data_IF_287123770002
#
_entry.id   IF_287123770002
#
_cell.length_a   1.000
_cell.length_b   1.000
_cell.length_c   1.000
_cell.angle_alpha   90.00
_cell.angle_beta   90.00
_cell.angle_gamma   90.00
#
_symmetry.space_group_name_H-M   'P 1'
#
loop_
_entity.id
_entity.type
_entity.pdbx_description
1 polymer ?
#
# COMPACT_ATOMS: atom_id res chain seq x y z
N UNK A 1 -5.74 -15.62 -17.39
CA UNK A 1 -6.59 -14.23 -16.50
C UNK A 1 -6.39 -14.56 -14.93
N UNK A 2 -5.34 -14.21 -14.17
CA UNK A 2 -5.91 -14.74 -12.31
C UNK A 2 -6.99 -14.50 -12.17
N UNK A 3 -8.05 -15.41 -11.48
CA UNK A 3 -8.82 -15.43 -11.00
C UNK A 3 -8.94 -14.77 -9.23
N UNK A 4 -10.15 -14.00 -9.39
CA UNK A 4 -9.85 -13.21 -7.98
C UNK A 4 -9.39 -14.13 -6.75
N UNK A 5 -9.99 -15.49 -6.35
CA UNK A 5 -9.38 -16.28 -5.31
C UNK A 5 -8.18 -16.58 -5.30
N UNK A 6 -7.69 -16.99 -6.72
CA UNK A 6 -6.35 -17.59 -7.09
C UNK A 6 -5.36 -15.89 -6.78
N UNK A 7 -6.01 -14.59 -6.66
CA UNK A 7 -5.22 -13.51 -6.63
C UNK A 7 -4.75 -13.53 -5.11
N UNK A 8 -6.06 -14.04 -4.45
CA UNK A 8 -6.50 -13.34 -2.86
C UNK A 8 -5.62 -14.59 -1.97
N UNK A 9 -5.37 -15.71 -2.58
CA UNK A 9 -4.44 -16.99 -2.34
C UNK A 9 -2.85 -16.53 -2.87
N UNK A 10 -2.81 -16.38 -3.61
CA UNK A 10 -1.37 -15.11 -3.90
C UNK A 10 -1.09 -14.02 -2.59
N UNK A 11 -2.22 -13.58 -2.81
CA UNK A 11 -1.19 -11.90 -1.63
C UNK A 11 -1.58 -13.09 -0.16
N UNK A 12 -2.34 -13.88 0.49
CA UNK A 12 -2.14 -14.44 1.58
C UNK A 12 -0.99 -15.43 1.79
N UNK A 13 -0.67 -15.88 0.75
CA UNK A 13 0.97 -16.74 0.75
C UNK A 13 1.75 -15.86 1.11
N UNK A 14 1.91 -14.45 0.01
CA UNK A 14 2.95 -13.65 0.11
C UNK A 14 3.27 -12.56 1.24
N UNK A 15 2.33 -12.65 2.16
CA UNK A 15 2.18 -12.12 3.61
C UNK A 15 2.44 -12.77 4.86
N UNK A 16 2.32 -13.61 4.58
CA UNK A 16 1.79 -15.08 5.94
C UNK A 16 3.05 -14.84 6.87
N UNK A 17 3.64 -14.43 7.09
CA UNK A 17 4.97 -14.69 7.59
C UNK A 17 5.12 -12.63 7.88
N UNK A 18 4.61 -11.90 7.75
CA UNK A 18 4.69 -10.41 8.31
C UNK A 18 4.20 -10.39 9.45
N UNK A 19 4.96 -10.24 10.52
CA UNK A 19 4.94 -10.43 12.05
C UNK A 19 3.88 -8.27 11.80
N UNK A 20 3.24 -9.05 13.31
CA UNK A 20 2.24 -7.57 13.23
C UNK A 20 3.54 -6.13 14.10
N UNK A 21 3.44 -5.04 13.46
CA UNK A 21 4.05 -4.22 14.31
C UNK A 21 3.59 -4.04 15.48
N UNK A 22 4.80 -3.90 16.23
CA UNK A 22 4.51 -3.40 17.48
C UNK A 22 3.91 -2.05 17.72
N UNK A 23 3.12 -1.65 18.45
CA UNK A 23 2.03 -0.85 19.29
C UNK A 23 3.30 0.77 18.85
N UNK A 24 4.34 0.87 19.36
CA UNK A 24 4.98 1.80 19.03
C UNK A 24 5.19 2.22 17.31
N UNK A 25 5.41 1.22 16.73
CA UNK A 25 5.74 1.38 15.37
C UNK A 25 4.10 1.05 14.08
N UNK A 26 3.29 1.95 14.64
CA UNK A 26 2.10 1.94 13.88
C UNK A 26 2.02 3.06 12.78
N UNK A 27 2.55 4.33 13.39
CA UNK A 27 2.78 5.69 12.42
C UNK A 27 4.28 6.40 12.15
N UNK A 28 4.75 6.52 11.07
CA UNK A 28 5.88 7.61 11.37
C UNK A 28 5.99 8.34 11.50
N UNK A 29 5.22 9.61 12.04
CA UNK A 29 5.13 10.48 11.78
C UNK A 29 3.91 11.28 13.36
N UNK A 30 4.19 11.44 14.41
CA UNK A 30 3.59 11.87 15.44
C UNK A 30 2.80 13.75 14.92
N UNK A 31 3.52 13.84 13.89
CA UNK A 31 2.50 15.57 13.67
C UNK A 31 1.22 15.46 12.80
N UNK A 32 0.57 16.59 13.88
CA UNK A 32 -0.91 16.37 14.21
C UNK A 32 -1.68 15.39 14.28
N UNK A 33 -3.05 15.06 14.35
CA UNK A 33 -4.05 14.15 14.77
C UNK A 33 -4.87 13.10 14.12
N UNK A 34 -4.83 13.28 13.12
CA UNK A 34 -4.22 11.70 12.31
C UNK A 34 -3.88 10.89 12.29
N UNK A 35 -2.22 11.18 12.62
CA UNK A 35 -1.22 10.08 12.57
C UNK A 35 -1.71 9.21 14.41
N UNK A 36 -1.97 10.08 14.88
CA UNK A 36 -2.55 9.58 16.96
C UNK A 36 -3.73 8.89 16.47
N UNK A 37 -4.45 9.03 15.52
CA UNK A 37 -6.19 8.37 15.30
C UNK A 37 -6.11 7.08 14.71
N UNK A 38 -4.80 6.81 13.68
CA UNK A 38 -4.02 5.78 13.29
C UNK A 38 -3.49 4.75 14.40
N UNK A 39 -2.26 5.35 15.35
CA UNK A 39 -2.42 4.82 16.30
C UNK A 39 -3.09 4.42 17.20
N UNK A 40 -4.15 4.73 17.84
CA UNK A 40 -4.78 4.62 18.42
C UNK A 40 -6.13 3.31 17.98
N UNK A 41 -6.52 3.65 16.66
CA UNK A 41 -7.37 2.23 15.91
C UNK A 41 -6.81 1.44 15.64
N UNK A 42 -5.41 1.40 15.10
CA UNK A 42 -4.58 0.03 15.39
C UNK A 42 -4.00 -0.57 16.20
N UNK A 43 -3.94 0.00 17.71
CA UNK A 43 -3.15 -0.41 18.51
C UNK A 43 -3.71 -1.79 19.37
N UNK A 44 -2.92 -2.34 19.73
CA UNK A 44 -3.28 -4.05 20.44
C UNK A 44 -3.61 -5.02 19.20
N UNK A 45 -3.93 -4.70 18.25
CA UNK A 45 -4.89 -5.42 16.67
C UNK A 45 -3.30 -6.55 16.78
N UNK A 46 -3.43 -7.64 17.20
CA UNK A 46 -1.98 -8.65 16.72
C UNK A 46 -2.90 -9.59 15.35
N UNK A 47 -3.80 -9.70 14.89
CA UNK A 47 -4.36 -10.35 13.54
C UNK A 47 -5.21 -9.17 12.66
N UNK A 48 -4.87 -8.85 11.61
CA UNK A 48 -5.35 -7.92 11.12
C UNK A 48 -6.72 -8.69 10.58
N UNK A 49 -7.21 -9.83 10.37
CA UNK A 49 -8.25 -10.34 10.15
C UNK A 49 -9.07 -9.86 11.23
N UNK A 50 -9.11 -9.61 12.39
CA UNK A 50 -10.28 -9.39 13.64
C UNK A 50 -10.44 -7.63 13.40
N UNK A 51 -10.14 -7.24 12.15
CA UNK A 51 -10.59 -5.50 11.40
C UNK A 51 -11.41 -5.87 10.57
N UNK A 52 -13.00 -5.53 10.22
CA UNK A 52 -14.19 -5.29 9.14
C UNK A 52 -13.50 -4.94 7.99
N UNK A 53 -13.69 -4.91 6.97
CA UNK A 53 -13.29 -4.53 6.05
C UNK A 53 -13.78 -3.08 6.11
N UNK A 54 -14.93 -2.10 6.73
CA UNK A 54 -16.16 -1.72 6.57
C UNK A 54 -15.09 -0.75 7.76
N UNK A 55 -14.35 -1.14 8.97
CA UNK A 55 -13.35 -0.37 9.99
C UNK A 55 -12.01 -0.23 9.09
N UNK A 56 -11.74 -0.93 8.50
CA UNK A 56 -10.43 -0.66 7.34
C UNK A 56 -10.63 0.51 6.37
N UNK A 57 -11.92 0.61 5.48
CA UNK A 57 -12.20 1.74 4.69
C UNK A 57 -12.57 3.00 5.51
N UNK A 58 -12.73 2.61 6.63
CA UNK A 58 -13.28 4.30 7.18
C UNK A 58 -12.20 4.56 8.32
N UNK A 59 -11.24 3.74 8.67
CA UNK A 59 -10.24 4.33 9.27
C UNK A 59 -9.14 5.13 9.29
N UNK A 60 -8.90 6.24 9.95
CA UNK A 60 -8.95 6.23 11.21
C UNK A 60 -10.47 7.47 11.21
N UNK A 61 -11.51 7.20 12.05
CA UNK A 61 -12.69 7.84 12.81
C UNK A 61 -13.71 8.26 11.62
N UNK A 62 -13.43 7.58 10.47
CA UNK A 62 -14.40 7.50 9.19
C UNK A 62 -13.82 8.64 8.10
N UNK A 63 -12.64 8.25 8.60
CA UNK A 63 -11.27 9.71 7.31
C UNK A 63 -11.16 8.60 6.35
N UNK A 64 -11.09 7.58 6.30
CA UNK A 64 -10.23 6.58 5.31
C UNK A 64 -8.35 6.93 4.94
N UNK A 65 -7.77 7.86 5.83
CA UNK A 65 -6.68 7.83 5.51
C UNK A 65 -5.24 6.92 5.94
N UNK A 66 -5.69 5.89 6.70
CA UNK A 66 -4.88 5.03 7.28
C UNK A 66 -3.81 4.55 6.86
N UNK A 67 -4.15 4.62 5.28
CA UNK A 67 -2.76 3.50 4.58
C UNK A 67 -1.68 5.35 4.46
N UNK A 68 -2.21 6.37 4.88
CA UNK A 68 -1.50 7.64 4.42
C UNK A 68 -0.31 7.70 5.53
N UNK A 69 -0.46 6.89 6.42
CA UNK A 69 0.29 7.34 7.61
C UNK A 69 0.84 6.11 8.44
N UNK A 70 0.64 5.08 8.13
CA UNK A 70 1.17 3.87 7.95
C UNK A 70 2.76 4.20 8.18
N UNK A 71 3.42 3.39 9.16
CA UNK A 71 4.82 3.35 9.14
C UNK A 71 5.23 2.14 8.08
N UNK A 72 6.59 2.11 8.05
CA UNK A 72 6.36 0.92 6.76
C UNK A 72 6.17 -0.44 7.13
N UNK A 73 6.38 -0.69 8.45
CA UNK A 73 5.91 -1.81 8.88
C UNK A 73 4.89 -2.14 9.01
N UNK A 74 3.89 -1.46 9.24
CA UNK A 74 2.53 -1.22 9.70
C UNK A 74 2.04 -1.55 8.12
N UNK A 75 2.46 -0.21 7.18
CA UNK A 75 1.73 -0.53 5.71
C UNK A 75 2.10 -1.89 5.56
N UNK A 76 3.58 -2.60 5.80
CA UNK A 76 3.50 -4.19 5.22
C UNK A 76 2.52 -4.99 5.39
N UNK A 77 2.07 -4.58 6.80
CA UNK A 77 1.83 -6.00 7.42
C UNK A 77 0.22 -5.84 7.28
N UNK A 78 -0.38 -4.52 7.40
CA UNK A 78 -2.15 -4.65 6.95
C UNK A 78 -2.31 -4.44 5.35
N UNK A 79 -1.70 -3.97 4.61
CA UNK A 79 -1.50 -4.10 3.25
C UNK A 79 -2.49 -4.92 2.24
N UNK A 80 -2.26 -6.55 2.86
CA UNK A 80 -3.03 -7.72 2.40
C UNK A 80 -3.99 -7.61 2.84
N UNK A 81 -4.45 -7.17 3.40
CA UNK A 81 -6.44 -6.95 4.52
C UNK A 81 -7.02 -5.87 3.35
N UNK A 82 -5.97 -4.42 3.12
CA UNK A 82 -6.36 -3.91 2.31
C UNK A 82 -6.84 -4.14 0.68
N UNK A 83 -5.78 -5.06 0.67
CA UNK A 83 -5.95 -6.02 -1.28
C UNK A 83 -7.15 -6.61 -1.52
N UNK A 84 -7.44 -7.52 -0.26
CA UNK A 84 -8.38 -8.31 -0.40
C UNK A 84 -9.72 -7.51 -0.31
N UNK A 85 -10.39 -7.19 0.45
CA UNK A 85 -11.03 -5.91 1.07
C UNK A 85 -11.77 -5.36 -0.51
N UNK A 86 -10.46 -4.70 -1.04
CA UNK A 86 -10.62 -4.09 -2.64
C UNK A 86 -11.05 -4.92 -3.42
N UNK A 87 -10.36 -6.23 -3.31
CA UNK A 87 -10.92 -7.64 -4.33
C UNK A 87 -11.95 -7.74 -4.61
N UNK A 88 -12.74 -7.86 -3.06
CA UNK A 88 -13.87 -8.08 -2.55
C UNK A 88 -15.14 -6.99 -2.70
N UNK A 89 -14.72 -5.82 -3.35
CA UNK A 89 -15.50 -4.86 -3.62
C UNK A 89 -16.17 -4.22 -2.15
N UNK A 90 -15.35 -4.41 -1.22
CA UNK A 90 -15.58 -3.71 0.04
C UNK A 90 -14.89 -1.88 0.38
N UNK A 91 -14.27 -1.44 -0.47
CA UNK A 91 -13.64 -0.54 0.06
C UNK A 91 -14.31 0.62 -0.94
N UNK A 92 -15.01 1.91 -0.39
CA UNK A 92 -15.62 2.86 -1.00
C UNK A 92 -14.47 4.04 -0.77
N UNK A 93 -14.08 4.57 0.22
CA UNK A 93 -13.22 5.88 0.78
C UNK A 93 -11.69 5.47 0.21
N UNK A 94 -11.00 3.97 0.35
CA UNK A 94 -9.48 3.89 0.36
C UNK A 94 -9.38 3.65 -0.95
N UNK A 95 -8.13 3.88 -1.25
CA UNK A 95 -7.46 3.43 -2.25
C UNK A 95 -5.79 2.59 -2.41
N UNK A 96 -6.60 1.60 -2.64
CA UNK A 96 -5.04 0.70 -2.61
C UNK A 96 -3.66 0.50 -3.56
N UNK A 97 -4.78 1.07 -4.95
CA UNK A 97 -4.22 1.34 -6.10
C UNK A 97 -3.25 2.41 -6.03
N UNK A 98 -3.62 4.09 -5.73
CA UNK A 98 -3.24 4.65 -5.33
C UNK A 98 -2.06 5.06 -4.04
N UNK A 99 -2.28 4.18 -3.38
CA UNK A 99 -1.15 4.09 -3.06
C UNK A 99 -0.30 3.31 -3.02
N UNK A 100 -0.14 2.60 -4.06
CA UNK A 100 0.86 1.20 -4.54
C UNK A 100 1.54 2.23 -5.47
N UNK A 101 0.80 3.25 -6.28
CA UNK A 101 1.45 3.96 -7.62
C UNK A 101 1.92 5.47 -7.38
N UNK A 102 1.07 5.93 -6.38
CA UNK A 102 1.63 7.08 -6.02
C UNK A 102 3.32 7.39 -5.75
N UNK A 103 3.73 8.28 -6.26
CA UNK A 103 4.99 8.58 -6.35
C UNK A 103 5.92 7.53 -7.05
N UNK A 104 5.80 6.54 -7.62
CA UNK A 104 6.34 5.69 -8.86
C UNK A 104 6.04 5.90 -10.12
N UNK A 105 5.23 7.45 -10.51
CA UNK A 105 5.60 8.21 -11.44
C UNK A 105 7.10 8.89 -11.90
N UNK A 106 6.92 9.04 -13.36
CA UNK A 106 7.98 9.40 -13.91
C UNK A 106 8.15 11.10 -13.56
N UNK A 107 6.97 11.71 -13.10
CA UNK A 107 6.58 13.32 -12.64
C UNK A 107 7.03 13.24 -10.70
N UNK A 108 6.72 11.75 -10.48
CA UNK A 108 7.40 12.21 -8.89
C UNK A 108 9.19 12.01 -8.71
N UNK A 109 10.04 11.60 -9.86
CA UNK A 109 11.49 11.34 -9.95
C UNK A 109 11.94 12.80 -10.12
N UNK A 110 11.15 14.17 -10.29
CA UNK A 110 11.58 15.68 -10.60
C UNK A 110 10.64 16.30 -9.69
N UNK A 111 9.48 15.76 -8.85
CA UNK A 111 9.40 16.71 -7.74
C UNK A 111 9.71 16.28 -5.99
N UNK A 112 10.01 17.64 -5.87
CA UNK A 112 10.66 17.40 -3.95
C UNK A 112 9.48 17.26 -3.11
N UNK A 113 9.37 16.70 -2.11
CA UNK A 113 8.40 16.42 -1.18
C UNK A 113 8.64 17.51 -0.43
N UNK A 114 9.36 18.00 -0.03
CA UNK A 114 9.13 19.58 0.36
C UNK A 114 10.77 19.63 0.10
N UNK A 115 11.22 20.89 -0.83
CA UNK A 115 12.29 20.84 -0.54
C UNK A 115 13.43 21.92 0.48
N UNK A 116 12.27 22.52 1.39
CA UNK A 116 13.17 23.39 2.64
C UNK A 116 12.98 22.47 3.92
N UNK A 117 12.35 21.60 3.58
CA UNK A 117 12.42 20.19 5.18
C UNK A 117 13.22 18.94 4.50
N UNK A 118 13.07 18.90 3.61
CA UNK A 118 13.88 17.70 2.94
C UNK A 118 14.95 17.57 1.74
N UNK A 119 15.58 18.60 1.73
CA UNK A 119 16.33 19.03 0.92
C UNK A 119 15.69 18.54 -1.04
N UNK A 120 16.59 17.91 -1.28
CA UNK A 120 16.65 17.16 -2.68
C UNK A 120 15.43 15.83 -2.77
N UNK A 121 15.10 15.26 -1.79
CA UNK A 121 14.17 14.13 -1.67
C UNK A 121 13.11 13.99 -2.53
N UNK A 122 12.86 13.59 -3.89
CA UNK A 122 11.70 13.48 -4.25
C UNK A 122 10.79 12.69 -3.71
N UNK A 123 9.50 12.76 -4.21
CA UNK A 123 8.24 11.61 -4.11
C UNK A 123 8.31 10.62 -4.60
N UNK A 124 9.71 10.04 -5.54
CA UNK A 124 10.44 8.67 -5.88
C UNK A 124 11.04 8.41 -4.56
N UNK A 125 12.00 8.87 -4.46
CA UNK A 125 13.12 8.56 -3.39
C UNK A 125 12.13 8.13 -1.67
N UNK A 126 10.71 8.68 -1.64
CA UNK A 126 9.98 8.91 -0.13
C UNK A 126 9.23 7.07 -0.90
N UNK A 127 8.34 7.23 -1.76
CA UNK A 127 7.84 5.46 -2.12
C UNK A 127 8.89 4.94 -2.31
N UNK A 128 9.92 4.74 -2.66
CA UNK A 128 11.10 3.73 -2.94
C UNK A 128 11.67 3.62 -1.87
N UNK A 129 11.55 4.31 -0.97
CA UNK A 129 12.13 3.79 0.53
C UNK A 129 11.20 3.24 0.98
N UNK A 130 9.77 3.29 1.27
CA UNK A 130 8.69 2.63 1.94
C UNK A 130 8.78 1.41 0.85
N UNK A 131 8.74 1.20 0.12
CA UNK A 131 8.01 -0.14 -0.61
C UNK A 131 9.51 -1.00 -0.77
N UNK A 132 10.86 -0.55 0.02
CA UNK A 132 12.00 -1.12 0.08
C UNK A 132 12.03 -2.28 0.70
N UNK A 133 11.02 -2.48 1.99
CA UNK A 133 10.54 -3.36 2.66
C UNK A 133 10.06 -4.48 2.67
N UNK A 134 9.57 -4.39 0.93
CA UNK A 134 9.00 -5.86 0.50
C UNK A 134 9.85 -6.58 -0.61
N UNK A 135 9.62 -8.54 0.16
CA UNK A 135 10.21 -8.93 -0.80
C UNK A 135 9.90 -9.30 -2.19
N UNK A 136 10.46 -10.09 -2.89
CA UNK A 136 10.32 -10.18 -4.23
C UNK A 136 9.28 -10.90 -4.11
N UNK A 137 8.48 -11.94 -3.56
CA UNK A 137 7.34 -12.27 -3.63
C UNK A 137 6.21 -11.92 -3.03
N UNK A 138 6.19 -10.99 -2.16
CA UNK A 138 5.56 -9.81 -2.11
C UNK A 138 5.08 -8.43 -3.23
N UNK A 139 6.50 -8.14 -3.70
CA UNK A 139 6.17 -7.12 -4.38
C UNK A 139 5.06 -8.17 -6.29
N UNK A 140 5.70 -9.66 -5.89
CA UNK A 140 4.88 -10.23 -7.36
C UNK A 140 3.61 -10.69 -6.81
N UNK A 141 3.04 -10.45 -6.11
CA UNK A 141 1.71 -10.14 -5.48
C UNK A 141 1.14 -9.00 -5.65
N UNK A 142 1.43 -7.53 -5.00
CA UNK A 142 1.88 -6.47 -5.35
C UNK A 142 1.45 -6.35 -7.41
N UNK A 143 2.55 -6.74 -7.49
CA UNK A 143 2.36 -6.24 -9.54
C UNK A 143 1.00 -7.10 -9.94
N UNK A 144 1.15 -8.46 -9.22
CA UNK A 144 -0.77 -9.06 -9.88
C UNK A 144 -1.58 -8.68 -9.55
N UNK A 145 -2.07 -8.14 -8.59
CA UNK A 145 -3.04 -7.16 -8.02
C UNK A 145 -3.03 -5.82 -8.79
N UNK A 146 -2.33 -5.12 -9.22
CA UNK A 146 -2.03 -3.85 -10.44
C UNK A 146 -2.84 -4.18 -11.26
N UNK A 147 -2.13 -5.44 -12.24
CA UNK A 147 -2.09 -6.21 -13.62
C UNK A 147 -3.90 -6.35 -13.38
N UNK A 148 -4.42 -7.06 -12.46
CA UNK A 148 -5.70 -7.25 -12.39
C UNK A 148 -6.66 -6.47 -12.12
N UNK A 149 -6.47 -5.59 -11.67
CA UNK A 149 -7.26 -4.06 -11.45
C UNK A 149 -7.25 -3.63 -13.21
N UNK A 150 -6.36 -2.86 -13.82
CA UNK A 150 -6.37 -2.81 -15.38
C UNK A 150 -7.22 -4.06 -16.00
N UNK A 151 -6.79 -5.12 -16.18
CA UNK A 151 -7.72 -6.34 -16.82
C UNK A 151 -9.11 -6.35 -16.54
N UNK A 152 -9.55 -6.09 -15.12
CA UNK A 152 -11.01 -5.97 -14.55
C UNK A 152 -11.56 -4.57 -15.13
N UNK A 153 -10.58 -3.49 -15.33
CA UNK A 153 -11.31 -2.58 -16.38
C UNK A 153 -12.00 -1.50 -15.30
N UNK A 154 -11.67 -1.71 -14.08
CA UNK A 154 -12.68 -0.58 -13.47
C UNK A 154 -11.63 0.58 -12.53
N UNK A 155 -10.64 0.90 -13.59
CA UNK A 155 -10.03 2.07 -13.17
C UNK A 155 -9.82 2.90 -14.18
N UNK A 156 -10.20 4.08 -13.21
CA UNK A 156 -10.01 5.41 -14.45
C UNK A 156 -8.81 5.37 -15.31
N UNK A 157 -9.08 5.96 -16.65
CA UNK A 157 -7.96 6.15 -17.63
C UNK A 157 -5.90 6.59 -16.95
N UNK A 158 -6.42 7.35 -16.23
CA UNK A 158 -5.55 7.89 -15.36
C UNK A 158 -5.16 7.33 -13.92
N UNK A 159 -5.63 6.36 -13.51
CA UNK A 159 -5.11 5.24 -12.41
C UNK A 159 -4.32 3.96 -13.48
N UNK A 160 -4.87 3.99 -14.42
CA UNK A 160 -4.73 2.57 -15.64
C UNK A 160 -3.22 3.16 -16.48
N UNK A 161 -2.83 4.38 -16.83
CA UNK A 161 -1.24 4.77 -16.80
C UNK A 161 -0.59 5.14 -15.98
N UNK A 162 -0.96 5.29 -14.51
CA UNK A 162 -0.14 5.37 -13.77
C UNK A 162 0.36 4.30 -12.85
N UNK A 163 -0.66 3.29 -13.18
CA UNK A 163 -0.15 1.42 -12.81
C UNK A 163 0.50 0.90 -13.86
N UNK A 164 0.70 1.64 -15.02
CA UNK A 164 1.20 1.01 -16.00
C UNK A 164 2.62 1.70 -15.84
N UNK A 165 2.74 3.07 -15.41
CA UNK A 165 4.38 3.55 -15.12
C UNK A 165 4.75 3.07 -13.56
N UNK A 166 4.26 2.56 -12.46
CA UNK A 166 4.36 2.25 -11.48
C UNK A 166 5.14 0.81 -11.25
N UNK A 167 4.22 -0.42 -12.49
CA UNK A 167 4.67 -1.78 -13.16
C UNK A 167 6.07 -1.49 -13.49
N UNK A 168 6.35 -1.06 -14.74
CA UNK A 168 7.63 -0.42 -15.19
C UNK A 168 8.58 -0.09 -14.63
N UNK A 169 7.95 0.93 -14.04
CA UNK A 169 9.48 1.79 -13.72
C UNK A 169 9.71 1.16 -11.72
N UNK A 170 9.20 0.19 -11.40
CA UNK A 170 9.47 -0.38 -10.27
C UNK A 170 9.21 -1.34 -9.73
N UNK A 171 7.52 -2.02 -9.83
CA UNK A 171 7.21 -3.62 -9.25
C UNK A 171 7.68 -4.68 -10.18
N UNK A 172 7.90 -4.36 -11.19
CA UNK A 172 7.95 -5.45 -12.01
C UNK A 172 9.45 -6.07 -11.97
N UNK A 173 10.42 -5.14 -11.39
CA UNK A 173 11.70 -5.20 -11.71
C UNK A 173 12.31 -6.11 -9.93
N UNK A 174 10.94 -5.41 -9.58
CA UNK A 174 11.33 -5.99 -7.68
C UNK A 174 10.53 -7.65 -7.83
N UNK A 175 9.96 -7.99 -9.25
CA UNK A 175 9.63 -9.50 -9.03
C UNK A 175 10.72 -10.54 -9.33
N UNK A 176 11.90 -10.17 -9.76
CA UNK A 176 12.85 -11.30 -9.74
C UNK A 176 13.86 -10.38 -9.34
N UNK A 177 14.20 -11.69 -8.22
CA UNK A 177 15.66 -11.66 -6.97
C UNK A 177 17.28 -11.14 -8.39
N UNK A 178 17.18 -10.35 -8.61
CA UNK A 178 19.01 -9.86 -8.59
C UNK A 178 19.68 -10.76 -7.38
N UNK A 179 20.26 -11.53 -7.48
CA UNK A 179 20.94 -12.40 -6.68
C UNK A 179 21.91 -11.75 -6.06
#
# INVERSE_FOLDING_TARGET
MITVEELKSLILKAFVDVPPPPDWCIVESGEGDEPRAVQEAFAGIKNWRDISPEELDRAPNGLGSALSFFSDEAFRYYLQAYLIADLEGALESNDPVWHLTSGLTSEAKRDCVNCLRYGARTWWDASVYTFSVFTAEQAFAIASYLQYKVSAGDLLESDEASVAEALSNYWLSRCSVSP
#
